data_IF_815843406391
#
_entry.id   IF_815843406391
#
_cell.length_a   1.000
_cell.length_b   1.000
_cell.length_c   1.000
_cell.angle_alpha   90.00
_cell.angle_beta   90.00
_cell.angle_gamma   90.00
#
_symmetry.space_group_name_H-M   'P 1'
#
loop_
_entity.id
_entity.type
_entity.pdbx_description
1 polymer ?
#
# COMPACT_ATOMS: atom_id res chain seq x y z
N UNK A 1 16.83 -0.58 25.46
CA UNK A 1 16.26 -0.33 24.08
C UNK A 1 15.26 -0.50 23.50
N UNK A 2 14.98 0.71 23.10
CA UNK A 2 13.79 1.68 22.84
C UNK A 2 12.54 0.68 22.25
N UNK A 3 11.58 0.23 22.74
CA UNK A 3 10.66 -0.30 22.31
C UNK A 3 10.04 0.09 21.59
N UNK A 4 9.44 1.35 22.72
CA UNK A 4 8.95 2.35 21.63
C UNK A 4 9.09 2.69 20.43
N UNK A 5 10.31 2.93 20.28
CA UNK A 5 10.85 3.26 18.60
C UNK A 5 10.65 1.84 17.87
N UNK A 6 10.40 0.95 18.25
CA UNK A 6 10.32 -0.60 16.87
C UNK A 6 8.75 -0.23 16.57
N UNK A 7 7.93 0.23 18.05
CA UNK A 7 6.23 -0.08 17.81
C UNK A 7 5.85 1.11 16.51
N UNK A 8 6.80 2.48 16.82
CA UNK A 8 6.75 3.16 16.43
C UNK A 8 7.14 2.84 14.44
N UNK A 9 8.27 2.39 14.36
CA UNK A 9 8.85 2.28 13.00
C UNK A 9 7.48 1.21 12.36
N UNK A 10 7.02 0.12 13.06
CA UNK A 10 6.19 -1.28 12.63
C UNK A 10 5.07 -0.40 12.35
N UNK A 11 4.17 0.77 13.37
CA UNK A 11 3.07 1.50 12.57
C UNK A 11 3.36 2.45 11.28
N UNK A 12 4.89 2.88 11.74
CA UNK A 12 4.67 3.99 9.72
C UNK A 12 5.03 3.12 9.15
N UNK A 13 5.74 1.54 8.83
CA UNK A 13 5.78 0.47 8.08
C UNK A 13 4.46 0.30 7.58
N UNK A 14 3.20 0.15 8.56
CA UNK A 14 2.17 -0.50 7.86
C UNK A 14 1.49 0.81 7.45
N UNK A 15 1.31 2.81 7.66
CA UNK A 15 0.85 3.41 7.09
C UNK A 15 1.49 3.53 5.70
N UNK A 16 3.13 3.29 6.15
CA UNK A 16 2.91 3.59 4.36
C UNK A 16 3.12 3.03 3.41
N UNK A 17 2.64 1.43 3.60
CA UNK A 17 2.06 0.36 2.92
C UNK A 17 0.75 0.63 2.69
N UNK A 18 0.06 0.85 3.86
CA UNK A 18 -1.48 1.34 3.09
C UNK A 18 -1.34 2.59 2.01
N UNK A 19 -0.85 3.40 2.44
CA UNK A 19 -1.10 4.88 1.36
C UNK A 19 -0.33 4.23 -0.04
N UNK A 20 0.85 3.74 -0.36
CA UNK A 20 1.11 3.35 -1.31
C UNK A 20 0.20 2.73 -2.30
N UNK A 21 -0.47 1.17 -1.28
CA UNK A 21 -1.45 0.42 -1.82
C UNK A 21 -2.35 1.48 -2.22
N UNK A 22 -2.94 2.42 -1.62
CA UNK A 22 -4.30 3.27 -2.63
C UNK A 22 -4.13 3.80 -3.66
N UNK A 23 -2.53 4.48 -3.52
CA UNK A 23 -1.81 5.40 -4.65
C UNK A 23 -2.24 4.64 -5.81
N UNK A 24 -1.52 3.16 -5.71
CA UNK A 24 -1.66 2.18 -6.91
C UNK A 24 -3.09 1.97 -7.43
N UNK A 25 -4.51 1.83 -6.62
CA UNK A 25 -5.69 1.59 -6.66
C UNK A 25 -5.71 2.64 -7.44
N UNK A 26 -6.08 3.73 -7.39
CA UNK A 26 -6.05 5.28 -8.09
C UNK A 26 -5.53 6.26 -8.70
N UNK A 27 -3.99 5.60 -8.85
CA UNK A 27 -3.26 5.82 -10.17
C UNK A 27 -3.77 5.75 -11.51
N UNK A 28 -4.20 4.64 -11.62
CA UNK A 28 -4.59 4.67 -13.31
C UNK A 28 -5.75 5.01 -13.61
N UNK A 29 -6.79 5.65 -12.84
CA UNK A 29 -8.16 6.46 -13.12
C UNK A 29 -7.17 7.70 -13.21
N UNK A 30 -6.51 8.41 -12.78
CA UNK A 30 -5.74 9.51 -12.87
C UNK A 30 -4.92 9.55 -14.19
N UNK A 31 -4.48 8.46 -14.25
CA UNK A 31 -3.34 8.76 -16.04
C UNK A 31 -3.99 8.11 -16.90
N UNK A 32 -5.48 7.76 -16.93
CA UNK A 32 -5.85 7.43 -18.37
C UNK A 32 -5.21 6.06 -18.69
N UNK A 33 -4.90 5.22 -18.07
CA UNK A 33 -3.69 4.14 -18.26
C UNK A 33 -4.71 3.00 -18.82
N UNK A 34 -4.12 2.60 -19.87
CA UNK A 34 -4.45 1.33 -20.70
C UNK A 34 -5.12 0.19 -19.67
N UNK A 35 -6.08 -0.32 -20.29
CA UNK A 35 -7.05 -1.68 -19.29
C UNK A 35 -6.29 -2.79 -19.44
N UNK A 36 -5.37 -3.02 -19.93
CA UNK A 36 -4.03 -3.82 -20.22
C UNK A 36 -2.92 -3.91 -18.72
N UNK A 37 -3.60 -2.47 -18.01
CA UNK A 37 -2.01 -2.34 -17.41
C UNK A 37 -2.82 -2.01 -15.69
N UNK A 38 -4.49 -1.77 -16.07
CA UNK A 38 -4.77 -1.37 -14.50
C UNK A 38 -5.38 -2.72 -13.16
N UNK A 39 -5.25 -3.58 -14.24
CA UNK A 39 -5.40 -4.61 -13.15
C UNK A 39 -4.33 -5.24 -12.08
N UNK A 40 -2.90 -4.88 -13.54
CA UNK A 40 -1.65 -5.08 -12.36
C UNK A 40 -1.65 -4.08 -10.82
N UNK A 41 -2.02 -2.89 -11.18
CA UNK A 41 -2.17 -1.85 -10.33
C UNK A 41 -2.66 -2.03 -9.43
N UNK A 42 -4.47 -2.53 -9.64
CA UNK A 42 -5.24 -2.94 -8.60
C UNK A 42 -4.81 -4.14 -7.99
N UNK A 43 -4.47 -5.21 -8.78
CA UNK A 43 -4.18 -6.20 -7.98
C UNK A 43 -2.43 -5.92 -7.08
N UNK A 44 -2.06 -5.18 -7.18
CA UNK A 44 -0.75 -4.74 -6.39
C UNK A 44 -0.97 -3.94 -5.68
N UNK A 45 -1.98 -2.96 -5.39
CA UNK A 45 -2.66 -1.69 -4.55
C UNK A 45 -3.00 -2.37 -3.55
N UNK A 46 -4.18 -3.75 -3.89
CA UNK A 46 -4.71 -4.41 -2.63
C UNK A 46 -3.93 -5.29 -1.99
N UNK A 47 -2.81 -6.04 -2.77
CA UNK A 47 -1.50 -6.78 -1.83
C UNK A 47 -1.18 -5.84 -0.76
N UNK A 48 -1.18 -4.33 -1.28
CA UNK A 48 -0.24 -3.68 -0.11
C UNK A 48 -1.32 -3.13 0.91
N UNK A 49 -2.16 -3.23 1.00
CA UNK A 49 -3.35 -2.72 1.38
C UNK A 49 -3.78 -4.04 2.41
N UNK A 50 -3.60 -4.87 2.05
CA UNK A 50 -3.89 -6.39 2.68
C UNK A 50 -2.14 -6.59 3.28
N UNK A 51 -1.53 -6.73 3.56
CA UNK A 51 -0.19 -6.82 3.90
C UNK A 51 -0.26 -5.60 4.85
N UNK A 52 -0.47 -4.79 4.61
CA UNK A 52 -0.28 -3.43 5.49
C UNK A 52 -1.05 -3.81 6.93
N UNK A 53 -2.50 -4.38 6.28
CA UNK A 53 -3.97 -4.69 7.22
C UNK A 53 -3.75 -5.89 8.49
N UNK A 54 -3.15 -6.81 7.37
CA UNK A 54 -3.43 -8.22 8.04
C UNK A 54 -2.48 -8.95 8.69
N UNK A 55 -0.86 -8.57 7.76
CA UNK A 55 0.11 -8.91 8.23
C UNK A 55 1.22 -8.85 9.66
N UNK A 56 0.75 -7.81 10.21
CA UNK A 56 1.18 -7.57 11.27
C UNK A 56 0.42 -7.15 12.88
#
# INVERSE_FOLDING_TARGET
MNLEFKRNLGNIDRAIRITIGFILLFLPAYIQMDTTWNWLFYILGIINIAEGTFAY
#
